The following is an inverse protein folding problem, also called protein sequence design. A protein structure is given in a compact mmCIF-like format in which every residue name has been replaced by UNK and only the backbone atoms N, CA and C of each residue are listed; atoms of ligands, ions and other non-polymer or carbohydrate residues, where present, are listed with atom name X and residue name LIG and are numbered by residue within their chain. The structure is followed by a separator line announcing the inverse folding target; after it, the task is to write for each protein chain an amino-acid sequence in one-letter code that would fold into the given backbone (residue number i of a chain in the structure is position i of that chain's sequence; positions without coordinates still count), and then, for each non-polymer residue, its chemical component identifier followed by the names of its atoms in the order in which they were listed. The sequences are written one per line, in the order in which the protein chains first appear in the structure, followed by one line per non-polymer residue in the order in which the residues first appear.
data_IF_345227179343
#
_entry.id   IF_345227179343
#
_cell.length_a   1.000
_cell.length_b   1.000
_cell.length_c   1.000
_cell.angle_alpha   90.00
_cell.angle_beta   90.00
_cell.angle_gamma   90.00
#
_symmetry.space_group_name_H-M   'P 1'
#
loop_
_entity.id
_entity.type
_entity.pdbx_description
1 polymer ?
#
# COMPACT_ATOMS: atom_id res chain seq x y z
N UNK A 1 -16.89 -30.38 11.48
CA UNK A 1 -16.73 -29.23 10.51
C UNK A 1 -16.13 -29.46 9.08
N UNK A 2 -16.50 -28.95 7.87
CA UNK A 2 -15.62 -28.99 6.27
C UNK A 2 -14.34 -28.43 6.98
N UNK A 3 -13.20 -28.91 6.20
CA UNK A 3 -12.05 -28.37 6.31
C UNK A 3 -11.77 -27.70 4.56
N UNK A 4 -10.86 -26.48 4.70
CA UNK A 4 -11.04 -26.22 3.12
C UNK A 4 -9.38 -26.24 2.97
N UNK A 5 -9.06 -27.02 1.75
CA UNK A 5 -7.74 -26.62 1.73
C UNK A 5 -7.23 -25.06 0.36
N UNK A 6 -6.71 -24.37 1.01
CA UNK A 6 -5.96 -23.33 0.01
C UNK A 6 -5.91 -24.45 -1.38
N UNK A 7 -5.82 -23.12 -3.17
CA UNK A 7 -5.64 -23.53 -3.83
C UNK A 7 -4.20 -23.53 -4.28
N UNK A 8 -3.11 -24.53 -5.38
CA UNK A 8 -2.35 -25.00 -5.48
C UNK A 8 -1.33 -23.33 -5.88
N UNK A 9 -2.19 -22.50 -6.75
CA UNK A 9 -1.58 -21.09 -6.65
C UNK A 9 -0.91 -20.82 -5.41
N UNK A 10 -2.28 -20.70 -4.59
CA UNK A 10 -1.55 -19.69 -3.29
C UNK A 10 -0.93 -20.66 -2.38
N UNK A 11 -0.56 -21.93 -2.69
CA UNK A 11 0.24 -22.58 -1.86
C UNK A 11 2.10 -22.56 -2.43
N UNK A 12 2.05 -22.07 -3.54
CA UNK A 12 3.39 -21.88 -3.94
C UNK A 12 3.98 -20.62 -3.90
N UNK A 13 3.07 -19.48 -3.45
CA UNK A 13 3.61 -18.26 -3.64
C UNK A 13 4.78 -18.20 -2.20
N UNK A 14 5.99 -17.74 -2.68
CA UNK A 14 7.50 -17.75 -1.45
C UNK A 14 6.65 -16.77 0.13
N UNK A 15 7.71 -17.31 0.99
CA UNK A 15 7.34 -16.15 1.94
C UNK A 15 7.79 -14.87 1.76
N UNK A 16 6.61 -14.41 2.68
CA UNK A 16 6.73 -12.97 2.06
C UNK A 16 8.42 -12.26 3.26
N UNK A 17 8.93 -11.97 2.61
CA UNK A 17 10.45 -11.63 3.20
C UNK A 17 10.37 -10.39 3.83
N UNK A 18 10.15 -9.49 3.52
CA UNK A 18 9.14 -8.11 3.79
C UNK A 18 8.87 -8.19 4.84
N UNK A 19 7.37 -8.71 4.89
CA UNK A 19 6.41 -8.64 6.10
C UNK A 19 7.06 -8.87 6.97
N UNK A 20 8.09 -10.00 7.10
CA UNK A 20 8.85 -10.62 8.35
C UNK A 20 9.51 -9.38 8.71
N UNK A 21 10.15 -9.03 7.78
CA UNK A 21 11.40 -7.86 8.24
C UNK A 21 10.56 -6.69 8.53
N UNK A 22 9.60 -6.09 8.23
CA UNK A 22 8.62 -5.03 8.67
C UNK A 22 8.03 -5.15 9.90
N UNK A 23 7.90 -6.25 10.21
CA UNK A 23 7.14 -6.75 11.57
C UNK A 23 8.06 -6.98 12.62
N UNK A 24 9.30 -7.44 12.21
CA UNK A 24 10.59 -7.27 13.46
C UNK A 24 11.07 -5.83 13.52
N UNK A 25 11.25 -5.00 12.58
CA UNK A 25 11.04 -3.63 12.58
C UNK A 25 10.14 -2.41 13.31
N UNK A 26 9.06 -3.33 13.36
CA UNK A 26 7.99 -2.27 13.99
C UNK A 26 8.22 -2.85 15.85
N UNK A 27 8.76 -4.12 16.03
CA UNK A 27 8.72 -4.86 17.27
C UNK A 27 10.00 -3.98 17.77
N UNK A 28 10.90 -3.38 16.88
CA UNK A 28 12.27 -2.56 17.74
C UNK A 28 11.20 -1.30 18.18
N UNK A 29 11.47 -0.38 17.11
CA UNK A 29 10.40 1.08 16.85
C UNK A 29 9.52 1.25 18.68
N UNK A 30 8.93 0.01 19.20
CA UNK A 30 8.04 0.27 19.97
C UNK A 30 8.87 -0.04 21.49
N UNK A 31 10.45 -0.27 21.37
CA UNK A 31 10.97 -0.51 22.12
C UNK A 31 11.98 0.46 22.28
N UNK A 32 12.58 1.04 21.39
CA UNK A 32 13.23 1.85 20.57
C UNK A 32 13.17 3.12 19.81
N UNK A 33 13.27 4.09 20.05
CA UNK A 33 12.50 5.41 19.58
C UNK A 33 13.31 6.07 18.52
N UNK A 34 14.64 5.31 18.85
CA UNK A 34 16.03 6.13 17.42
C UNK A 34 16.61 4.91 16.63
N UNK A 35 15.37 4.24 15.54
CA UNK A 35 15.84 3.22 14.87
C UNK A 35 15.97 3.99 13.20
N UNK A 36 17.37 3.90 12.77
CA UNK A 36 16.91 4.39 11.42
C UNK A 36 17.24 3.29 10.75
N UNK A 37 15.77 3.38 9.78
CA UNK A 37 14.83 2.60 8.58
C UNK A 37 15.79 2.80 6.94
N UNK A 38 16.92 2.45 6.63
CA UNK A 38 17.21 2.43 5.35
C UNK A 38 16.98 0.87 4.32
N UNK A 39 15.75 0.68 4.93
CA UNK A 39 15.35 -0.65 4.11
C UNK A 39 14.55 -0.73 3.31
N UNK A 40 13.58 0.35 3.71
CA UNK A 40 12.66 0.88 2.66
C UNK A 40 12.95 2.08 2.06
N UNK A 41 12.67 2.19 0.54
CA UNK A 41 12.32 2.28 -0.46
C UNK A 41 11.45 3.70 0.04
N UNK A 42 10.67 3.72 0.70
CA UNK A 42 9.48 4.84 0.34
C UNK A 42 10.02 6.52 0.71
N UNK A 43 9.01 7.07 0.07
CA UNK A 43 9.44 8.60 0.06
C UNK A 43 9.48 9.37 1.73
N UNK A 44 10.48 9.90 1.98
CA UNK A 44 10.19 10.47 3.25
C UNK A 44 9.68 12.29 3.01
N UNK A 45 9.51 12.79 1.70
CA UNK A 45 8.69 14.00 1.27
C UNK A 45 7.63 13.97 1.05
N UNK A 46 6.31 14.87 1.69
CA UNK A 46 4.96 15.05 1.02
C UNK A 46 5.09 14.71 -0.23
N UNK A 47 4.28 14.09 -0.47
CA UNK A 47 2.93 14.30 -2.09
C UNK A 47 2.70 16.19 -2.21
N UNK A 48 3.61 16.51 -3.73
CA UNK A 48 3.56 18.01 -4.03
C UNK A 48 2.18 18.60 -3.91
N UNK A 49 2.53 20.01 -3.08
CA UNK A 49 0.68 20.47 -2.77
C UNK A 49 -0.02 20.65 -3.99
N UNK A 50 -0.24 20.86 -5.18
CA UNK A 50 -0.39 20.69 -6.21
C UNK A 50 -1.18 19.04 -6.70
N UNK A 51 -0.55 18.58 -6.76
CA UNK A 51 -1.15 17.27 -6.81
C UNK A 51 -2.41 16.83 -5.69
N UNK A 52 -2.03 17.17 -4.71
CA UNK A 52 -2.89 17.07 -3.41
C UNK A 52 -4.45 17.39 -3.90
N UNK A 53 -3.79 19.09 -3.99
CA UNK A 53 -5.58 20.08 -4.62
C UNK A 53 -6.05 19.51 -5.59
N UNK A 54 -5.20 19.09 -6.81
CA UNK A 54 -5.80 18.77 -7.85
C UNK A 54 -6.95 17.37 -7.78
N UNK A 55 -5.97 16.57 -6.63
CA UNK A 55 -7.33 15.84 -6.65
C UNK A 55 -8.69 15.79 -5.64
N UNK A 56 -8.17 16.73 -4.63
CA UNK A 56 -9.37 17.38 -3.68
C UNK A 56 -10.35 18.16 -4.79
N UNK A 57 -9.85 18.79 -5.57
CA UNK A 57 -11.06 19.31 -7.12
C UNK A 57 -11.31 18.18 -7.58
N UNK A 58 -10.98 17.01 -7.68
CA UNK A 58 -11.68 15.76 -8.69
C UNK A 58 -12.69 15.06 -7.97
N UNK A 59 -12.24 15.12 -6.76
CA UNK A 59 -13.05 14.08 -5.74
C UNK A 59 -14.66 14.64 -5.67
N UNK A 60 -14.26 16.18 -5.90
CA UNK A 60 -16.12 16.83 -5.26
C UNK A 60 -16.51 16.95 -7.03
N UNK A 61 -16.20 16.05 -8.28
CA UNK A 61 -16.65 15.77 -9.25
C UNK A 61 -17.99 14.76 -9.58
N UNK A 62 -18.99 15.00 -9.22
CA UNK A 62 -20.06 13.83 -9.37
C UNK A 62 -19.70 12.47 -10.15
N UNK A 63 -19.53 13.41 -11.54
CA UNK A 63 -19.11 12.46 -12.69
C UNK A 63 -18.15 11.59 -12.49
N UNK A 64 -17.15 11.74 -11.29
CA UNK A 64 -16.06 10.79 -10.94
C UNK A 64 -16.52 9.40 -10.11
N UNK A 65 -17.57 10.02 -9.75
CA UNK A 65 -18.10 9.04 -8.55
C UNK A 65 -19.07 7.89 -8.75
N UNK A 66 -19.16 7.66 -10.35
CA UNK A 66 -19.43 6.33 -11.34
C UNK A 66 -18.08 5.27 -11.32
N UNK A 67 -18.30 4.27 -11.94
CA UNK A 67 -17.54 3.38 -12.35
C UNK A 67 -16.38 4.05 -13.58
N UNK A 68 -15.18 4.28 -13.79
CA UNK A 68 -14.36 4.91 -14.80
C UNK A 68 -14.34 3.51 -15.60
N UNK A 69 -13.98 4.35 -16.71
CA UNK A 69 -13.92 3.22 -18.12
C UNK A 69 -12.58 2.28 -17.73
N UNK A 70 -13.00 1.14 -17.93
CA UNK A 70 -12.40 -0.17 -17.79
C UNK A 70 -10.69 0.31 -18.43
N UNK A 71 -10.22 0.99 -19.35
CA UNK A 71 -8.83 1.29 -19.18
C UNK A 71 -8.66 2.38 -18.77
N UNK A 72 -9.28 3.01 -17.95
CA UNK A 72 -8.93 4.40 -17.31
C UNK A 72 -9.15 5.44 -17.93
N UNK A 73 -9.04 6.31 -17.46
CA UNK A 73 -9.74 7.91 -17.97
C UNK A 73 -8.23 8.18 -19.18
N UNK A 74 -8.32 8.95 -20.18
CA UNK A 74 -7.24 9.13 -21.37
C UNK A 74 -6.63 10.14 -20.78
N UNK A 75 -5.38 10.07 -20.96
CA UNK A 75 -4.83 11.66 -21.06
C UNK A 75 -4.94 12.13 -22.04
#
# INVERSE_FOLDING_TARGET
MKTFSQSEALQRLPEQFFSKLVNKVIKVNQKHDDVINLGQGNPDQPTPQGIVEKLKEAADNPTYHKYSPFTGYAS
#
